data_IF_773724617773
#
_entry.id   IF_773724617773
#
_cell.length_a   1.000
_cell.length_b   1.000
_cell.length_c   1.000
_cell.angle_alpha   90.00
_cell.angle_beta   90.00
_cell.angle_gamma   90.00
#
_symmetry.space_group_name_H-M   'P 1'
#
loop_
_entity.id
_entity.type
_entity.pdbx_description
1 polymer ?
#
# COMPACT_ATOMS: atom_id res chain seq x y z
N UNK A 1 17.07 10.33 -9.12
CA UNK A 1 17.41 9.55 -8.71
C UNK A 1 16.08 9.09 -8.01
N UNK A 2 15.07 7.61 -8.14
CA UNK A 2 13.50 7.53 -8.11
C UNK A 2 13.48 5.99 -8.33
N UNK A 3 14.11 5.23 -7.37
CA UNK A 3 14.62 3.97 -7.22
C UNK A 3 13.16 3.16 -6.38
N UNK A 4 12.37 3.82 -5.80
CA UNK A 4 11.02 3.06 -5.71
C UNK A 4 9.66 3.02 -6.48
N UNK A 5 9.56 3.30 -8.14
CA UNK A 5 8.34 3.16 -8.45
C UNK A 5 8.18 1.70 -9.72
N UNK A 6 9.68 0.85 -9.40
CA UNK A 6 9.75 -0.55 -10.27
C UNK A 6 9.07 -1.76 -9.67
N UNK A 7 8.87 -1.48 -8.45
CA UNK A 7 7.84 -2.68 -7.56
C UNK A 7 7.04 -3.31 -7.80
N UNK A 8 6.13 -2.21 -8.24
CA UNK A 8 4.62 -2.16 -8.72
C UNK A 8 4.31 -2.87 -9.58
N UNK A 9 5.68 -2.58 -10.91
CA UNK A 9 5.08 -3.07 -12.19
C UNK A 9 5.47 -4.44 -13.19
N UNK A 10 6.20 -5.42 -12.15
CA UNK A 10 6.37 -6.35 -12.80
C UNK A 10 5.07 -7.23 -11.39
N UNK A 11 4.70 -6.63 -9.96
CA UNK A 11 3.67 -7.05 -9.51
C UNK A 11 2.22 -7.29 -9.81
N UNK A 12 1.90 -5.77 -10.80
CA UNK A 12 0.57 -6.25 -11.86
C UNK A 12 0.47 -7.20 -12.74
N UNK A 13 1.76 -6.85 -13.29
CA UNK A 13 1.90 -8.00 -14.53
C UNK A 13 1.74 -9.24 -14.47
N UNK A 14 1.87 -9.79 -12.77
CA UNK A 14 1.88 -11.37 -12.66
C UNK A 14 0.60 -11.89 -12.15
N UNK A 15 -0.30 -10.79 -11.64
CA UNK A 15 -1.46 -10.98 -10.92
C UNK A 15 -2.24 -10.58 -11.80
N UNK A 16 -2.52 -10.23 -12.79
CA UNK A 16 -3.36 -9.92 -14.19
C UNK A 16 -2.87 -10.63 -15.63
N UNK A 17 -1.45 -11.11 -15.66
CA UNK A 17 -1.59 -11.41 -16.83
C UNK A 17 -1.98 -12.98 -17.17
N UNK A 18 -2.18 -13.37 -18.42
CA UNK A 18 -2.33 -15.04 -18.67
C UNK A 18 -0.88 -15.42 -18.05
N UNK A 19 -1.34 -16.99 -17.18
CA UNK A 19 0.03 -17.73 -17.12
C UNK A 19 0.08 -18.48 -17.85
N UNK A 20 1.39 -18.64 -18.02
CA UNK A 20 1.97 -19.74 -18.88
C UNK A 20 1.69 -21.22 -18.76
N UNK A 21 1.08 -21.86 -19.68
CA UNK A 21 0.71 -23.12 -19.72
C UNK A 21 1.21 -23.90 -19.53
N UNK A 22 2.16 -23.69 -18.81
CA UNK A 22 3.38 -24.86 -18.18
C UNK A 22 3.09 -25.21 -16.71
N UNK A 23 2.50 -23.93 -15.97
CA UNK A 23 2.36 -23.23 -14.68
C UNK A 23 2.06 -23.98 -13.62
N UNK A 24 0.73 -24.71 -13.73
CA UNK A 24 -0.19 -25.62 -13.39
C UNK A 24 0.42 -26.40 -12.29
N UNK A 25 1.28 -26.56 -11.38
CA UNK A 25 2.01 -26.90 -10.20
C UNK A 25 2.01 -26.33 -9.28
N UNK A 26 1.64 -26.98 -8.11
CA UNK A 26 1.83 -26.00 -6.43
C UNK A 26 2.56 -24.96 -6.42
N UNK A 27 3.66 -25.06 -6.81
CA UNK A 27 4.37 -24.03 -7.02
C UNK A 27 3.96 -22.69 -7.22
N UNK A 28 3.31 -22.58 -8.24
CA UNK A 28 2.79 -21.44 -8.54
C UNK A 28 1.26 -20.93 -7.48
N UNK A 29 0.96 -21.94 -7.20
CA UNK A 29 0.04 -21.68 -6.04
C UNK A 29 0.59 -20.96 -4.63
N UNK A 30 1.98 -21.27 -4.57
CA UNK A 30 2.78 -20.82 -3.25
C UNK A 30 2.75 -19.42 -3.82
N UNK A 31 3.44 -19.35 -4.97
CA UNK A 31 4.07 -18.07 -5.24
C UNK A 31 2.81 -17.18 -5.55
N UNK A 32 1.60 -17.11 -5.36
CA UNK A 32 0.30 -16.49 -6.03
C UNK A 32 0.29 -16.51 -4.14
N UNK A 33 0.13 -17.16 -2.91
CA UNK A 33 -0.39 -16.85 -2.01
C UNK A 33 0.53 -15.73 -1.12
N UNK A 34 2.11 -16.16 -1.79
CA UNK A 34 3.26 -15.13 -0.52
C UNK A 34 2.81 -13.91 -1.39
N UNK A 35 2.93 -13.57 -2.97
CA UNK A 35 2.36 -12.32 -3.35
C UNK A 35 1.10 -11.71 -2.71
N UNK A 36 0.19 -12.32 -2.27
CA UNK A 36 -1.56 -11.97 -1.86
C UNK A 36 -0.99 -11.25 -0.43
N UNK A 37 -0.33 -12.05 0.43
CA UNK A 37 0.49 -11.82 2.11
C UNK A 37 1.48 -10.55 1.94
N UNK A 38 2.16 -10.28 0.63
CA UNK A 38 2.87 -8.97 0.77
C UNK A 38 1.94 -7.99 0.48
N UNK A 39 0.92 -8.19 -0.07
CA UNK A 39 -0.23 -7.02 -0.40
C UNK A 39 -1.00 -6.73 0.59
N UNK A 40 -1.59 -7.98 1.50
CA UNK A 40 -2.02 -7.35 2.64
C UNK A 40 -0.99 -6.87 3.85
N UNK A 41 0.46 -7.42 3.92
CA UNK A 41 1.10 -6.54 4.56
C UNK A 41 1.23 -5.21 4.46
N UNK A 42 1.44 -4.77 3.14
CA UNK A 42 1.18 -3.53 2.48
C UNK A 42 0.04 -2.75 2.74
N UNK A 43 -1.07 -2.84 2.36
CA UNK A 43 -2.38 -2.58 3.32
C UNK A 43 -2.58 -2.24 4.84
N UNK A 44 -1.83 -3.22 5.60
CA UNK A 44 -1.61 -3.37 7.04
C UNK A 44 -1.61 -2.18 7.36
N UNK A 45 -0.10 -2.25 6.87
CA UNK A 45 1.06 -0.60 7.01
C UNK A 45 0.53 0.31 6.47
N UNK A 46 -0.50 0.61 5.31
CA UNK A 46 -0.78 1.98 5.00
C UNK A 46 -1.86 1.95 6.20
N UNK A 47 -2.77 1.18 6.56
CA UNK A 47 -3.59 1.65 7.28
C UNK A 47 -3.42 1.95 9.25
N UNK A 48 -2.16 1.84 9.26
CA UNK A 48 -1.55 1.54 10.76
C UNK A 48 -0.75 3.18 10.56
N UNK A 49 -0.27 3.62 9.74
CA UNK A 49 -0.18 5.18 9.19
C UNK A 49 -0.95 5.87 9.51
N UNK A 50 -2.49 5.85 8.38
CA UNK A 50 -3.59 6.74 8.34
C UNK A 50 -4.12 6.90 10.09
N UNK A 51 -3.92 5.67 11.11
CA UNK A 51 -4.45 5.82 12.16
C UNK A 51 -3.68 6.60 12.81
N UNK A 52 -2.16 6.57 12.92
CA UNK A 52 -1.63 7.59 13.53
C UNK A 52 -1.83 8.84 13.01
N UNK A 53 -1.65 8.88 11.65
CA UNK A 53 -1.95 10.25 11.16
C UNK A 53 -3.43 10.95 11.49
N UNK A 54 -4.48 10.34 11.89
CA UNK A 54 -5.61 10.67 12.61
C UNK A 54 -5.40 10.97 13.97
N UNK A 55 -4.77 9.87 14.60
CA UNK A 55 -4.69 10.62 16.32
C UNK A 55 -3.56 11.90 16.09
N UNK A 56 -2.24 11.93 15.11
CA UNK A 56 -1.88 13.35 15.99
C UNK A 56 -2.63 14.76 15.24
N UNK A 57 -3.45 14.34 14.70
CA UNK A 57 -4.72 15.71 14.23
C UNK A 57 -5.64 15.67 15.03
N UNK A 58 -5.78 14.61 15.88
CA UNK A 58 -7.02 14.78 17.08
C UNK A 58 -6.01 15.64 18.41
N UNK A 59 -4.74 14.69 18.76
CA UNK A 59 -4.02 15.47 19.32
C UNK A 59 -3.15 16.74 19.72
N UNK A 60 -2.62 16.91 18.43
CA UNK A 60 -1.96 18.17 18.08
C UNK A 60 -1.98 18.74 16.48
N UNK A 61 -2.86 19.19 16.37
CA UNK A 61 -3.00 19.93 14.95
C UNK A 61 -1.51 20.54 14.40
N UNK A 62 -0.95 20.93 15.15
CA UNK A 62 0.34 22.15 15.28
C UNK A 62 1.36 21.23 14.64
N UNK A 63 1.42 19.71 15.00
CA UNK A 63 2.65 19.18 14.69
C UNK A 63 2.69 18.27 13.30
N UNK A 64 1.62 18.51 12.59
CA UNK A 64 0.85 18.21 11.31
C UNK A 64 1.67 19.30 10.52
N UNK A 65 1.55 20.61 10.78
CA UNK A 65 2.18 21.93 9.97
C UNK A 65 3.90 21.84 10.17
N UNK A 66 4.13 21.39 11.55
CA UNK A 66 5.24 20.79 11.47
C UNK A 66 6.67 20.26 10.41
N UNK A 67 5.38 19.10 10.11
CA UNK A 67 5.69 17.98 8.95
C UNK A 67 5.57 18.41 7.65
N UNK A 68 5.01 20.04 7.50
CA UNK A 68 4.77 20.45 6.25
C UNK A 68 3.49 20.06 5.69
N UNK A 69 2.71 19.41 6.28
CA UNK A 69 1.32 19.03 5.82
C UNK A 69 0.28 19.80 6.57
N UNK A 70 -0.84 20.28 5.32
CA UNK A 70 -2.02 20.50 6.00
C UNK A 70 -3.22 19.58 5.97
N UNK A 71 -3.91 20.38 6.88
CA UNK A 71 -4.99 19.35 7.68
C UNK A 71 -6.16 19.16 6.99
N UNK A 72 -5.92 19.86 5.58
CA UNK A 72 -7.00 19.11 4.20
C UNK A 72 -6.04 18.36 3.58
N UNK A 73 -4.96 18.33 3.38
CA UNK A 73 -3.81 17.07 3.00
C UNK A 73 -4.54 15.84 3.57
N UNK A 74 -4.30 15.74 4.90
CA UNK A 74 -4.07 14.59 6.02
C UNK A 74 -6.06 14.45 5.65
N UNK A 75 -6.99 14.88 5.42
CA UNK A 75 -7.99 14.88 5.21
C UNK A 75 -8.47 13.53 4.21
N UNK A 76 -7.76 14.87 3.44
CA UNK A 76 -7.44 13.89 1.83
C UNK A 76 -7.13 12.23 1.79
N UNK A 77 -5.70 12.11 2.38
CA UNK A 77 -5.34 10.88 3.02
C UNK A 77 -6.44 9.66 3.43
N UNK A 78 -6.99 10.22 4.49
CA UNK A 78 -8.24 9.73 5.33
C UNK A 78 -9.32 9.29 4.83
N UNK A 79 -9.49 10.27 3.45
CA UNK A 79 -10.56 9.56 2.60
C UNK A 79 -10.62 8.28 1.59
N UNK A 80 -9.19 8.46 1.47
CA UNK A 80 -8.60 7.55 0.82
C UNK A 80 -9.21 6.07 1.35
N UNK A 81 -9.51 5.14 0.16
CA UNK A 81 -9.72 3.48 0.42
C UNK A 81 -8.35 2.59 0.70
N UNK A 82 -8.52 1.84 1.70
CA UNK A 82 -7.23 1.64 2.05
C UNK A 82 -6.30 0.54 0.98
N UNK A 83 -7.40 0.10 0.04
CA UNK A 83 -6.29 -0.07 -1.03
C UNK A 83 -5.17 0.92 -1.95
N UNK A 84 -5.79 1.84 -1.78
CA UNK A 84 -5.16 3.20 -3.07
C UNK A 84 -4.58 3.63 -1.90
N UNK A 85 -3.27 4.08 -2.60
CA UNK A 85 -1.99 4.49 -2.45
C UNK A 85 -2.25 5.90 -3.07
#
# INVERSE_FOLDING_TARGET
>A
MSTQLSLTSRFYQSLWGEPPTWTTGPASVWARLVALRGLVAVWRERMYYREELKRLAEDGPQRIDDVGLTLSAVEAELQKPFWQA
#
